data_IF_207151531291
#
_entry.id   IF_207151531291
#
_cell.length_a   1.000
_cell.length_b   1.000
_cell.length_c   1.000
_cell.angle_alpha   90.00
_cell.angle_beta   90.00
_cell.angle_gamma   90.00
#
_symmetry.space_group_name_H-M   'P 1'
#
loop_
_entity.id
_entity.type
_entity.pdbx_description
1 polymer ?
#
# COMPACT_ATOMS: atom_id res chain seq x y z
N UNK A 1 1.71 34.54 13.25
CA UNK A 1 2.87 33.60 13.74
C UNK A 1 4.17 33.47 13.45
N UNK A 2 5.25 33.43 14.07
CA UNK A 2 6.79 33.34 13.79
C UNK A 2 6.92 32.20 14.29
N UNK A 3 7.45 30.98 13.41
CA UNK A 3 7.96 29.59 14.16
C UNK A 3 9.26 30.20 13.92
N UNK A 4 10.19 29.71 15.45
CA UNK A 4 11.45 29.60 15.46
C UNK A 4 12.59 28.93 15.32
N UNK A 5 13.82 28.58 14.96
CA UNK A 5 14.55 27.58 15.11
C UNK A 5 14.92 27.42 16.76
N UNK A 6 14.90 28.43 17.55
CA UNK A 6 15.15 28.72 19.03
C UNK A 6 14.06 28.43 19.71
N UNK A 7 14.15 27.43 20.91
CA UNK A 7 13.52 26.84 21.33
C UNK A 7 13.32 27.15 23.15
N UNK A 8 14.35 28.09 23.11
CA UNK A 8 14.73 28.43 24.72
C UNK A 8 14.87 30.00 24.80
N UNK A 9 14.09 30.38 24.05
CA UNK A 9 13.70 32.01 24.41
C UNK A 9 12.56 31.98 25.11
N UNK A 10 12.40 33.33 26.10
CA UNK A 10 11.48 33.67 26.75
C UNK A 10 10.35 34.21 25.86
N UNK A 11 9.22 33.81 24.97
CA UNK A 11 8.39 34.42 24.84
C UNK A 11 8.84 35.25 23.04
N UNK A 12 8.45 37.08 23.54
CA UNK A 12 8.82 37.71 22.42
C UNK A 12 10.21 38.13 22.87
N UNK A 13 10.60 38.51 24.05
CA UNK A 13 12.03 38.78 24.55
C UNK A 13 13.40 38.50 23.53
N UNK A 14 14.07 39.52 23.80
CA UNK A 14 15.36 39.22 22.50
C UNK A 14 15.20 38.33 21.57
N UNK A 15 14.09 38.85 20.71
CA UNK A 15 13.62 37.79 19.15
C UNK A 15 15.05 38.23 18.54
N UNK A 16 15.55 37.22 17.85
CA UNK A 16 16.22 37.22 16.42
C UNK A 16 15.85 37.34 15.43
N UNK A 17 15.28 38.51 14.70
CA UNK A 17 15.09 37.62 12.49
C UNK A 17 15.55 36.85 12.49
N UNK A 18 16.92 36.36 12.86
CA UNK A 18 17.33 35.46 12.17
C UNK A 18 17.15 34.08 12.26
N UNK A 19 16.57 33.90 13.29
CA UNK A 19 15.93 32.36 13.83
C UNK A 19 14.63 32.37 13.26
N UNK A 20 13.77 33.05 12.62
CA UNK A 20 12.20 32.88 11.94
C UNK A 20 12.93 31.81 10.77
N UNK A 21 11.93 30.62 11.12
CA UNK A 21 12.09 29.61 10.28
C UNK A 21 10.97 29.47 9.22
N UNK A 22 9.97 30.04 9.75
CA UNK A 22 8.76 30.39 8.60
C UNK A 22 7.69 31.52 9.86
N UNK A 23 6.53 31.99 8.42
CA UNK A 23 5.56 32.97 8.84
C UNK A 23 4.65 32.39 8.61
N UNK A 24 3.59 32.80 9.34
CA UNK A 24 2.19 32.82 8.78
C UNK A 24 1.72 33.33 9.21
N UNK A 25 0.61 34.70 8.61
CA UNK A 25 -0.31 35.60 8.60
C UNK A 25 -1.90 35.37 8.94
N UNK A 26 -2.16 35.23 10.09
CA UNK A 26 -3.84 34.93 10.03
C UNK A 26 -4.58 36.28 10.76
N UNK A 27 -5.88 35.60 10.83
CA UNK A 27 -6.57 36.22 11.73
C UNK A 27 -7.44 35.78 12.66
N UNK A 28 -7.54 36.62 14.06
CA UNK A 28 -8.23 35.69 14.94
C UNK A 28 -9.51 35.66 14.67
N UNK A 29 -10.32 34.73 15.40
CA UNK A 29 -11.87 34.45 15.15
C UNK A 29 -12.59 34.71 16.51
N UNK A 30 -13.78 34.24 16.44
CA UNK A 30 -14.68 34.75 18.05
C UNK A 30 -14.57 32.55 18.17
N UNK A 31 -14.60 32.44 19.52
CA UNK A 31 -14.23 30.99 19.93
C UNK A 31 -15.58 30.71 21.27
N UNK A 32 -15.78 29.96 21.58
CA UNK A 32 -16.19 29.31 22.89
C UNK A 32 -15.33 29.99 24.12
N UNK A 33 -15.96 30.35 25.01
CA UNK A 33 -14.81 30.74 26.07
C UNK A 33 -14.03 29.76 26.53
N UNK A 34 -12.57 30.33 26.77
CA UNK A 34 -11.50 29.32 27.05
C UNK A 34 -10.63 29.96 28.41
N UNK A 35 -10.44 29.30 29.21
CA UNK A 35 -10.42 29.99 30.38
C UNK A 35 -8.47 29.58 30.01
N UNK A 36 -7.78 28.99 29.92
CA UNK A 36 -6.24 28.78 29.80
C UNK A 36 -6.07 28.95 28.48
N UNK A 37 -4.70 29.13 28.36
CA UNK A 37 -4.60 29.52 26.54
C UNK A 37 -3.80 27.58 26.50
N UNK A 38 -4.67 27.73 24.98
CA UNK A 38 -3.93 26.19 24.75
C UNK A 38 -3.87 26.36 23.50
N UNK A 39 -3.08 25.23 22.74
CA UNK A 39 -3.11 24.47 21.52
C UNK A 39 -3.73 23.63 21.03
N UNK A 40 -4.64 23.46 20.21
CA UNK A 40 -5.62 22.62 19.66
C UNK A 40 -5.30 22.24 17.98
N UNK A 41 -5.13 21.21 17.24
CA UNK A 41 -5.24 19.96 16.16
C UNK A 41 -6.50 19.92 15.63
N UNK A 42 -7.15 20.85 14.57
CA UNK A 42 -8.50 20.03 14.12
C UNK A 42 -8.12 20.20 12.41
N UNK A 43 -8.96 19.95 12.38
CA UNK A 43 -9.33 19.52 10.52
C UNK A 43 -8.23 18.88 10.01
N UNK A 44 -7.53 17.62 10.27
CA UNK A 44 -6.86 16.62 9.87
C UNK A 44 -7.42 16.34 8.30
N UNK A 45 -6.10 16.79 7.53
CA UNK A 45 -6.27 16.28 6.12
C UNK A 45 -4.92 14.96 6.08
N UNK A 46 -4.76 14.30 5.13
CA UNK A 46 -3.88 13.63 4.16
C UNK A 46 -2.68 14.48 4.20
N UNK A 47 -2.58 15.65 4.23
CA UNK A 47 -1.22 17.07 3.97
C UNK A 47 -1.12 18.11 5.08
N UNK A 48 -2.37 18.16 5.85
CA UNK A 48 -2.35 19.21 6.53
C UNK A 48 -3.49 18.99 7.62
N UNK A 49 -2.78 20.33 8.97
CA UNK A 49 -3.80 20.23 9.84
C UNK A 49 -4.05 21.65 10.39
N UNK A 50 -4.80 22.03 11.01
CA UNK A 50 -5.35 23.27 11.44
C UNK A 50 -5.10 23.19 12.69
N UNK A 51 -3.77 24.04 13.15
CA UNK A 51 -3.26 24.41 14.52
C UNK A 51 -3.92 26.05 14.99
N UNK A 52 -4.89 25.84 16.07
CA UNK A 52 -5.08 27.21 16.88
C UNK A 52 -4.57 27.17 17.84
N UNK A 53 -4.65 28.60 18.44
CA UNK A 53 -4.33 28.73 19.43
C UNK A 53 -5.26 29.49 20.50
N UNK A 54 -5.98 29.04 21.38
CA UNK A 54 -7.08 29.56 21.88
C UNK A 54 -7.09 29.92 23.26
N UNK A 55 -7.93 31.07 23.33
CA UNK A 55 -7.83 32.06 24.68
C UNK A 55 -8.61 32.67 25.07
N UNK A 56 -9.30 33.27 26.12
CA UNK A 56 -10.62 33.64 26.37
C UNK A 56 -11.86 32.96 25.10
N UNK A 57 -12.65 34.24 24.46
CA UNK A 57 -13.26 34.08 23.58
C UNK A 57 -12.92 34.27 21.79
N UNK A 58 -11.00 33.98 22.29
CA UNK A 58 -10.82 34.55 20.53
C UNK A 58 -9.63 32.71 20.32
N UNK A 59 -9.87 32.43 19.03
CA UNK A 59 -9.23 31.78 18.49
C UNK A 59 -7.98 32.29 17.61
N UNK A 60 -6.88 32.00 17.33
CA UNK A 60 -5.67 32.05 16.23
C UNK A 60 -5.50 31.09 15.66
N UNK A 61 -6.43 30.31 14.30
CA UNK A 61 -5.97 29.27 13.90
C UNK A 61 -4.70 30.01 12.29
N UNK A 62 -3.97 28.82 11.98
CA UNK A 62 -3.29 28.53 11.32
C UNK A 62 -2.90 27.35 10.38
N UNK A 63 -2.70 27.03 9.17
CA UNK A 63 -2.47 25.72 8.49
C UNK A 63 -1.25 25.45 8.76
N UNK A 64 -0.85 24.12 9.12
CA UNK A 64 0.49 23.55 8.84
C UNK A 64 0.14 22.42 7.57
N UNK A 65 1.13 22.85 6.77
CA UNK A 65 1.35 21.50 5.15
C UNK A 65 2.38 21.35 5.14
N UNK A 66 2.40 19.18 5.34
CA UNK A 66 3.53 18.88 4.95
C UNK A 66 3.48 17.97 3.58
N UNK A 67 4.17 18.23 2.74
CA UNK A 67 4.07 17.26 1.73
C UNK A 67 4.92 16.18 2.06
N UNK A 68 4.21 15.07 2.61
CA UNK A 68 4.15 13.25 3.37
C UNK A 68 4.54 12.69 2.02
N UNK A 69 4.16 12.93 1.22
CA UNK A 69 5.31 12.15 0.02
C UNK A 69 6.95 12.39 -0.42
N UNK A 70 7.18 13.56 -0.63
CA UNK A 70 8.73 14.70 -0.41
C UNK A 70 9.61 13.65 0.83
N UNK A 71 8.87 14.34 2.41
CA UNK A 71 9.00 14.10 3.53
C UNK A 71 9.41 12.44 3.54
N UNK A 72 8.61 11.76 3.33
CA UNK A 72 8.80 10.06 2.98
C UNK A 72 10.03 9.66 2.01
N UNK A 73 9.74 10.19 1.19
CA UNK A 73 11.24 9.83 0.37
C UNK A 73 12.31 10.16 0.70
N UNK A 74 12.39 11.12 1.45
CA UNK A 74 13.91 12.02 1.95
C UNK A 74 13.84 10.88 3.16
N UNK A 75 13.20 10.50 3.53
CA UNK A 75 13.60 8.98 5.05
C UNK A 75 13.74 8.35 4.23
N UNK A 76 13.47 7.46 3.57
CA UNK A 76 13.64 6.01 2.76
C UNK A 76 15.09 6.48 2.06
N UNK A 77 15.72 7.43 1.41
CA UNK A 77 16.76 7.71 1.31
C UNK A 77 17.43 8.03 2.20
N UNK A 78 17.08 8.10 3.33
CA UNK A 78 17.88 8.20 4.38
C UNK A 78 18.49 7.16 5.19
N UNK A 79 17.61 6.37 5.17
CA UNK A 79 17.56 4.96 5.92
C UNK A 79 18.20 3.95 5.00
N UNK A 80 18.27 3.72 3.33
CA UNK A 80 18.52 3.24 2.89
C UNK A 80 20.42 3.64 2.54
N UNK A 81 20.84 4.60 3.30
CA UNK A 81 22.50 5.13 3.72
C UNK A 81 22.91 4.23 4.94
N UNK A 82 21.78 3.77 5.63
CA UNK A 82 21.99 3.05 6.89
C UNK A 82 22.22 1.90 6.52
N UNK A 83 21.83 0.96 8.25
CA UNK A 83 21.59 -0.19 8.32
C UNK A 83 20.46 -1.21 7.32
N UNK A 84 19.81 -0.30 7.00
CA UNK A 84 18.69 -0.75 5.90
C UNK A 84 19.16 -1.05 4.53
N UNK A 85 20.49 -0.95 3.67
CA UNK A 85 20.95 -1.21 3.00
C UNK A 85 21.12 -2.45 2.71
N UNK A 86 21.96 -2.95 3.25
CA UNK A 86 22.46 -4.19 3.77
C UNK A 86 21.71 -5.75 3.73
N UNK A 87 20.40 -5.04 3.86
CA UNK A 87 19.55 -6.33 3.07
C UNK A 87 19.03 -6.36 1.87
N UNK A 88 17.99 -6.84 1.29
CA UNK A 88 16.88 -6.28 0.68
C UNK A 88 15.93 -6.08 1.20
N UNK A 89 14.84 -5.95 1.97
CA UNK A 89 14.04 -5.64 2.62
C UNK A 89 14.18 -4.14 2.74
N UNK A 90 14.87 -3.42 2.80
CA UNK A 90 15.09 -1.96 2.59
C UNK A 90 14.56 -1.65 1.39
N UNK A 91 15.52 -2.21 0.48
CA UNK A 91 14.99 -1.46 -0.64
C UNK A 91 13.60 -1.58 -1.35
N UNK A 92 13.26 -3.29 -0.94
CA UNK A 92 11.70 -3.55 -1.40
C UNK A 92 10.69 -2.57 -0.51
N UNK A 93 10.76 -2.48 0.72
CA UNK A 93 9.88 -1.59 0.99
C UNK A 93 9.55 -0.71 1.18
N UNK A 94 10.76 0.17 0.53
CA UNK A 94 10.71 1.60 -0.10
C UNK A 94 10.46 1.87 -1.24
N UNK A 95 11.11 0.94 -2.41
CA UNK A 95 9.86 0.75 -3.84
C UNK A 95 8.66 0.41 -3.45
N UNK A 96 7.87 -0.56 -3.00
CA UNK A 96 6.85 -0.83 -2.06
C UNK A 96 5.87 0.56 -1.86
N UNK A 97 6.56 1.24 -0.86
CA UNK A 97 5.85 2.24 -0.50
C UNK A 97 5.65 3.76 -1.63
N UNK A 98 6.51 3.49 -2.35
CA UNK A 98 6.68 4.84 -3.55
C UNK A 98 5.47 3.93 -4.39
N UNK A 99 5.60 2.92 -4.84
CA UNK A 99 4.51 2.52 -5.82
C UNK A 99 3.29 2.12 -5.36
N UNK A 100 2.68 2.18 -4.18
CA UNK A 100 1.64 2.16 -3.55
C UNK A 100 0.79 3.79 -3.32
N UNK A 101 1.81 4.34 -3.38
CA UNK A 101 1.25 6.01 -2.97
C UNK A 101 2.07 6.61 -4.34
N UNK A 102 1.76 6.05 -5.80
CA UNK A 102 2.09 6.64 -6.75
C UNK A 102 2.59 7.78 -6.93
N UNK A 103 3.97 7.85 -6.52
CA UNK A 103 5.03 8.87 -6.05
C UNK A 103 6.63 8.21 -6.26
N UNK A 104 7.22 9.00 -7.11
CA UNK A 104 8.65 9.16 -7.15
C UNK A 104 9.50 7.49 -8.19
N UNK A 105 8.80 7.30 -8.75
CA UNK A 105 8.34 5.60 -9.56
C UNK A 105 9.98 5.45 -10.06
N UNK A 106 10.75 6.39 -10.56
CA UNK A 106 11.48 6.22 -11.19
C UNK A 106 13.11 5.61 -10.41
N UNK A 107 12.75 6.24 -9.05
CA UNK A 107 13.99 5.91 -7.90
C UNK A 107 12.91 4.85 -7.26
N UNK A 108 11.92 4.25 -6.79
CA UNK A 108 11.54 2.99 -6.99
C UNK A 108 11.47 2.24 -7.51
N UNK A 109 11.78 2.34 -9.07
CA UNK A 109 12.15 1.01 -9.63
C UNK A 109 13.64 0.73 -9.18
N UNK A 110 14.37 1.73 -9.27
CA UNK A 110 16.07 1.50 -9.47
C UNK A 110 16.17 0.67 -7.50
N UNK A 111 15.49 1.22 -6.30
CA UNK A 111 15.41 0.37 -5.31
C UNK A 111 14.46 -0.91 -5.47
N UNK A 112 13.85 -1.14 -6.35
CA UNK A 112 13.32 -2.72 -6.59
C UNK A 112 14.39 -3.25 -7.34
N UNK A 113 15.39 -2.38 -8.04
CA UNK A 113 16.28 -3.76 -8.91
C UNK A 113 17.35 -4.27 -8.08
N UNK A 114 17.50 -2.79 -7.55
CA UNK A 114 18.53 -3.25 -6.07
C UNK A 114 18.41 -4.41 -5.20
N UNK A 115 16.36 -4.69 -5.01
CA UNK A 115 16.15 -5.66 -3.93
C UNK A 115 16.36 -6.71 -4.91
N UNK A 116 15.86 -6.85 -6.02
CA UNK A 116 16.14 -8.06 -6.77
C UNK A 116 17.64 -8.82 -6.96
N UNK A 117 18.70 -7.58 -6.90
CA UNK A 117 20.08 -7.79 -7.33
C UNK A 117 20.55 -8.22 -5.83
N UNK A 118 19.81 -8.24 -4.75
CA UNK A 118 20.61 -8.84 -3.52
C UNK A 118 19.68 -10.20 -3.54
N UNK A 119 18.17 -10.42 -3.37
CA UNK A 119 18.04 -11.30 -3.55
C UNK A 119 16.63 -11.58 -4.43
N UNK A 120 17.26 -12.71 -5.47
CA UNK A 120 15.95 -12.84 -6.28
C UNK A 120 14.69 -14.13 -5.98
N UNK A 121 13.45 -13.12 -5.69
CA UNK A 121 12.67 -14.46 -5.38
C UNK A 121 11.34 -13.43 -6.09
N UNK A 122 10.07 -14.37 -5.88
CA UNK A 122 8.83 -13.61 -5.91
C UNK A 122 8.70 -12.13 -5.55
N UNK A 123 8.66 -11.93 -4.26
CA UNK A 123 8.09 -10.71 -4.06
C UNK A 123 8.93 -9.48 -4.43
N UNK A 124 10.22 -9.56 -4.60
CA UNK A 124 11.23 -8.89 -5.02
C UNK A 124 11.01 -8.59 -6.94
N UNK A 125 10.73 -9.31 -7.16
CA UNK A 125 10.30 -9.51 -9.13
C UNK A 125 9.09 -9.27 -9.01
N UNK A 126 7.65 -8.91 -7.89
CA UNK A 126 6.79 -8.89 -8.13
C UNK A 126 6.70 -7.23 -7.90
N UNK A 127 7.48 -6.59 -7.00
CA UNK A 127 7.22 -5.08 -6.73
C UNK A 127 8.02 -4.57 -7.67
N UNK A 128 9.54 -5.41 -8.35
CA UNK A 128 10.16 -4.60 -9.34
C UNK A 128 8.81 -4.26 -10.96
N UNK A 129 7.91 -5.54 -11.10
CA UNK A 129 7.11 -5.37 -12.20
C UNK A 129 5.83 -4.32 -11.57
N UNK A 130 5.64 -4.37 -10.33
CA UNK A 130 4.68 -3.14 -9.74
C UNK A 130 5.25 -1.78 -10.08
N UNK A 131 6.72 -1.65 -10.06
CA UNK A 131 7.11 -0.13 -10.58
C UNK A 131 7.58 0.01 -12.11
N UNK A 132 7.59 -0.87 -12.88
CA UNK A 132 7.67 -0.65 -14.24
C UNK A 132 5.80 -0.90 -14.67
N UNK A 133 5.11 -1.59 -14.09
CA UNK A 133 3.37 -1.32 -14.62
C UNK A 133 3.08 0.55 -13.93
N UNK A 134 3.57 1.03 -13.28
CA UNK A 134 3.48 1.81 -12.48
C UNK A 134 4.07 3.34 -13.94
N UNK A 135 5.02 3.05 -14.02
CA UNK A 135 5.83 3.66 -15.15
C UNK A 135 5.20 3.57 -16.90
N UNK A 136 4.34 2.67 -17.14
CA UNK A 136 3.78 2.05 -17.91
C UNK A 136 4.48 1.76 -18.97
N UNK A 137 5.97 1.42 -18.30
CA UNK A 137 6.48 -0.17 -19.37
C UNK A 137 6.08 -1.58 -18.81
N UNK A 138 4.98 -2.05 -19.74
CA UNK A 138 3.91 -3.05 -19.52
C UNK A 138 4.81 -3.83 -20.40
N UNK A 139 5.53 -4.50 -21.46
CA UNK A 139 6.11 -5.43 -21.59
C UNK A 139 7.40 -5.94 -20.48
N UNK A 140 8.13 -5.10 -19.99
CA UNK A 140 9.21 -5.45 -19.24
C UNK A 140 8.55 -6.11 -17.77
N UNK A 141 7.22 -5.07 -17.55
CA UNK A 141 6.49 -5.52 -16.02
C UNK A 141 6.19 -7.07 -16.51
N UNK A 142 5.65 -7.13 -18.02
CA UNK A 142 5.18 -8.69 -18.23
C UNK A 142 5.91 -9.32 -18.04
N UNK A 143 7.37 -9.30 -18.44
CA UNK A 143 8.61 -10.36 -18.34
C UNK A 143 8.79 -10.51 -17.31
N UNK A 144 8.96 -9.31 -16.31
CA UNK A 144 9.10 -9.64 -14.63
C UNK A 144 8.38 -10.47 -14.44
N UNK A 145 6.85 -10.08 -14.36
CA UNK A 145 6.26 -11.24 -13.76
C UNK A 145 6.25 -12.19 -14.18
N UNK A 146 6.41 -12.86 -15.43
CA UNK A 146 6.73 -13.98 -16.01
C UNK A 146 8.43 -14.86 -15.34
N UNK A 147 9.11 -14.17 -15.00
CA UNK A 147 10.28 -14.56 -14.27
C UNK A 147 10.07 -14.73 -12.84
N UNK A 148 9.07 -13.69 -11.90
CA UNK A 148 8.48 -14.04 -10.86
C UNK A 148 7.69 -15.19 -10.52
N UNK A 149 6.93 -15.67 -11.59
CA UNK A 149 5.74 -16.81 -10.59
C UNK A 149 6.58 -17.96 -10.47
N UNK A 150 7.64 -18.33 -11.52
CA UNK A 150 7.87 -19.80 -11.09
C UNK A 150 8.43 -19.93 -9.09
N UNK A 151 9.21 -19.41 -8.79
CA UNK A 151 9.49 -18.66 -7.74
C UNK A 151 8.91 -18.27 -6.33
N UNK A 152 7.31 -18.34 -7.02
CA UNK A 152 6.31 -18.29 -5.83
C UNK A 152 5.98 -19.59 -5.31
N UNK A 153 5.62 -19.76 -3.77
CA UNK A 153 4.61 -20.40 -3.77
C UNK A 153 3.31 -20.58 -3.85
N UNK A 154 2.91 -21.66 -3.56
CA UNK A 154 1.50 -21.63 -3.93
C UNK A 154 0.20 -20.63 -3.38
N UNK A 155 0.47 -20.25 -2.12
CA UNK A 155 -0.24 -19.62 -1.24
C UNK A 155 0.34 -18.05 -1.68
N UNK A 156 1.82 -17.90 -2.01
CA UNK A 156 1.79 -16.56 -2.61
C UNK A 156 1.03 -16.40 -4.27
N UNK A 157 1.05 -17.06 -4.69
CA UNK A 157 -0.02 -16.67 -6.04
C UNK A 157 -1.21 -16.78 -5.70
N UNK A 158 -1.52 -17.38 -4.74
CA UNK A 158 -3.12 -17.52 -4.37
C UNK A 158 -3.46 -15.92 -3.91
N UNK A 159 -2.47 -15.64 -2.90
CA UNK A 159 -2.97 -14.18 -2.37
C UNK A 159 -2.89 -12.99 -3.58
N UNK A 160 -1.65 -13.38 -4.30
CA UNK A 160 -1.29 -12.17 -5.57
C UNK A 160 -2.77 -12.24 -6.31
N UNK A 161 -3.11 -13.39 -6.68
CA UNK A 161 -4.41 -13.59 -7.72
C UNK A 161 -5.34 -12.75 -6.97
N UNK A 162 -5.95 -13.22 -5.73
CA UNK A 162 -6.67 -11.97 -5.13
C UNK A 162 -6.70 -10.64 -4.76
N UNK A 163 -5.51 -10.64 -4.52
CA UNK A 163 -5.13 -9.00 -4.34
C UNK A 163 -5.70 -8.45 -6.17
N UNK A 164 -5.64 -8.80 -7.15
CA UNK A 164 -5.15 -8.25 -8.30
C UNK A 164 -6.96 -8.54 -8.36
N UNK A 165 -7.74 -9.32 -8.16
CA UNK A 165 -9.21 -9.08 -8.49
C UNK A 165 -9.74 -8.15 -7.46
N UNK A 166 -9.23 -7.66 -6.11
CA UNK A 166 -9.85 -6.49 -5.81
C UNK A 166 -9.46 -5.64 -6.17
N UNK A 167 -8.49 -5.01 -6.80
CA UNK A 167 -7.72 -4.11 -7.73
C UNK A 167 -8.44 -4.27 -9.23
N UNK A 168 -9.51 -4.61 -9.35
CA UNK A 168 -10.25 -5.27 -10.63
C UNK A 168 -9.61 -5.30 -11.78
N UNK A 169 -8.33 -6.42 -11.65
CA UNK A 169 -7.04 -6.67 -12.62
C UNK A 169 -7.42 -8.04 -12.87
N UNK A 170 -8.93 -8.11 -13.50
CA UNK A 170 -9.48 -9.75 -13.45
C UNK A 170 -8.60 -10.65 -14.38
N UNK A 171 -7.83 -9.84 -15.82
CA UNK A 171 -7.40 -10.70 -16.58
C UNK A 171 -6.17 -11.11 -15.55
N UNK A 172 -5.41 -10.29 -15.58
CA UNK A 172 -4.06 -10.38 -15.00
C UNK A 172 -4.28 -11.49 -13.30
N UNK A 173 -5.40 -11.40 -13.05
CA UNK A 173 -5.68 -12.64 -11.81
C UNK A 173 -5.54 -13.80 -12.00
N UNK A 174 -6.21 -13.95 -13.46
CA UNK A 174 -6.35 -15.28 -14.43
C UNK A 174 -5.00 -15.50 -14.78
N UNK A 175 -4.41 -15.40 -15.31
CA UNK A 175 -2.98 -15.19 -15.67
C UNK A 175 -2.02 -16.04 -14.25
N UNK A 176 -2.23 -15.48 -13.30
CA UNK A 176 -1.67 -15.77 -11.98
C UNK A 176 -2.06 -16.93 -11.35
N UNK A 177 -3.60 -16.99 -11.77
CA UNK A 177 -4.01 -18.69 -11.26
C UNK A 177 -3.58 -19.38 -12.36
N UNK A 178 -3.84 -19.20 -13.31
CA UNK A 178 -3.78 -20.28 -14.58
C UNK A 178 -1.73 -20.70 -14.10
N UNK A 179 -1.17 -20.00 -14.25
CA UNK A 179 0.55 -20.24 -13.59
C UNK A 179 0.64 -20.50 -12.54
N UNK A 180 -0.56 -20.49 -11.02
CA UNK A 180 -0.45 -21.50 -9.77
C UNK A 180 -0.89 -22.75 -10.39
N UNK A 181 -1.86 -22.81 -11.23
CA UNK A 181 -2.55 -24.49 -11.28
C UNK A 181 -1.60 -24.85 -12.72
N UNK A 182 -0.49 -24.69 -13.06
CA UNK A 182 0.36 -25.56 -14.22
C UNK A 182 1.83 -25.79 -13.15
N UNK A 183 2.02 -24.55 -11.93
CA UNK A 183 3.13 -25.37 -11.87
C UNK A 183 2.73 -26.22 -10.52
N UNK A 184 1.87 -26.16 -9.99
CA UNK A 184 1.10 -26.83 -8.66
C UNK A 184 -0.50 -27.34 -8.86
N UNK A 185 0.01 -28.60 -9.83
CA UNK A 185 -1.68 -28.96 -9.96
C UNK A 185 -2.09 -30.11 -9.14
N UNK A 186 -3.71 -29.78 -8.86
CA UNK A 186 -4.23 -31.46 -8.27
C UNK A 186 -4.01 -30.86 -6.74
N UNK A 187 -3.47 -29.21 -6.12
CA UNK A 187 -3.75 -28.90 -4.78
C UNK A 187 -4.84 -27.43 -4.74
N UNK A 188 -5.81 -28.13 -3.39
CA UNK A 188 -6.94 -27.82 -3.12
C UNK A 188 -6.78 -25.91 -3.14
N UNK A 189 -5.74 -25.42 -3.02
CA UNK A 189 -6.18 -23.85 -2.84
C UNK A 189 -5.65 -23.14 -4.43
N UNK A 190 -4.58 -23.70 -5.31
CA UNK A 190 -5.15 -23.50 -6.76
C UNK A 190 -6.09 -23.58 -7.30
N UNK A 191 -7.17 -24.80 -6.76
CA UNK A 191 -8.44 -25.06 -7.46
C UNK A 191 -9.21 -23.87 -7.22
N UNK A 192 -9.39 -23.60 -6.02
CA UNK A 192 -9.74 -22.58 -5.60
C UNK A 192 -9.38 -21.16 -5.97
N UNK A 193 -8.25 -20.82 -6.29
CA UNK A 193 -7.60 -19.92 -6.85
C UNK A 193 -8.27 -19.67 -8.31
N UNK A 194 -8.38 -20.73 -9.01
CA UNK A 194 -8.70 -20.64 -10.51
C UNK A 194 -10.55 -20.84 -10.43
N UNK A 195 -11.29 -20.89 -9.13
CA UNK A 195 -12.91 -20.61 -9.24
C UNK A 195 -13.08 -19.17 -8.99
N UNK A 196 -11.91 -18.43 -7.98
CA UNK A 196 -12.00 -16.94 -7.63
C UNK A 196 -12.00 -16.29 -9.31
N UNK A 197 -10.95 -16.40 -10.11
CA UNK A 197 -10.54 -15.75 -11.09
C UNK A 197 -12.04 -15.80 -12.11
N UNK A 198 -12.21 -17.31 -12.24
CA UNK A 198 -13.38 -17.48 -13.27
C UNK A 198 -15.03 -17.21 -12.64
N UNK A 199 -15.48 -17.30 -11.02
CA UNK A 199 -16.47 -16.30 -10.63
C UNK A 199 -16.26 -14.61 -10.44
N UNK A 200 -14.99 -13.77 -10.36
CA UNK A 200 -14.63 -12.63 -10.74
C UNK A 200 -15.06 -11.94 -12.38
N UNK A 201 -15.12 -13.14 -13.59
CA UNK A 201 -15.30 -13.16 -14.74
C UNK A 201 -16.64 -13.36 -15.16
N UNK A 202 -17.62 -13.55 -14.11
CA UNK A 202 -19.48 -14.61 -13.96
C UNK A 202 -18.99 -15.45 -14.87
N UNK A 203 -18.52 -16.60 -14.81
CA UNK A 203 -18.28 -17.72 -15.20
C UNK A 203 -18.31 -19.12 -14.40
N UNK A 204 -19.55 -18.43 -13.45
CA UNK A 204 -19.93 -19.29 -11.67
C UNK A 204 -19.96 -20.70 -12.47
N UNK A 205 -20.35 -21.11 -13.41
CA UNK A 205 -20.59 -22.84 -13.74
C UNK A 205 -19.09 -23.07 -13.62
N UNK A 206 -18.08 -23.06 -14.78
CA UNK A 206 -16.50 -22.99 -14.47
C UNK A 206 -16.26 -23.06 -13.25
N UNK A 207 -16.47 -21.91 -12.34
CA UNK A 207 -15.87 -21.79 -10.97
C UNK A 207 -16.34 -23.00 -10.42
N UNK A 208 -17.73 -22.77 -9.91
CA UNK A 208 -17.95 -24.45 -9.17
C UNK A 208 -17.35 -25.62 -9.52
N UNK A 209 -17.26 -25.84 -10.75
CA UNK A 209 -16.66 -27.20 -11.02
C UNK A 209 -15.09 -27.05 -10.14
N UNK A 210 -14.40 -26.00 -10.69
CA UNK A 210 -13.24 -25.71 -9.92
C UNK A 210 -13.20 -25.84 -8.35
N UNK A 211 -13.80 -25.53 -7.70
CA UNK A 211 -14.51 -25.81 -6.47
C UNK A 211 -14.61 -27.07 -5.86
N UNK A 212 -15.50 -27.89 -6.19
CA UNK A 212 -15.89 -29.16 -6.51
C UNK A 212 -14.25 -30.30 -6.15
N UNK A 213 -13.62 -29.39 -7.46
CA UNK A 213 -12.10 -30.47 -7.15
C UNK A 213 -11.14 -29.72 -5.92
N UNK A 214 -11.31 -28.58 -5.65
CA UNK A 214 -10.76 -28.22 -4.43
C UNK A 214 -11.32 -28.82 -2.91
N UNK A 215 -12.66 -28.61 -3.32
CA UNK A 215 -13.55 -29.80 -2.18
C UNK A 215 -13.12 -31.68 -1.84
N UNK A 216 -12.83 -31.77 -2.88
CA UNK A 216 -12.08 -33.06 -2.98
C UNK A 216 -10.91 -33.29 -2.40
N UNK A 217 -10.04 -32.23 -2.64
CA UNK A 217 -8.62 -32.24 -2.29
C UNK A 217 -8.30 -31.57 -0.64
N UNK A 218 -9.15 -30.58 -0.23
CA UNK A 218 -9.30 -30.10 1.11
C UNK A 218 -9.03 -30.53 2.27
N UNK A 219 -8.21 -30.72 3.30
CA UNK A 219 -7.70 -31.43 4.03
C UNK A 219 -8.29 -31.31 5.03
N UNK A 220 -8.86 -30.00 5.67
CA UNK A 220 -9.34 -29.38 6.51
C UNK A 220 -10.59 -29.17 6.68
N UNK A 221 -11.71 -29.50 7.30
CA UNK A 221 -12.97 -29.62 6.99
C UNK A 221 -14.18 -28.02 7.61
N UNK A 222 -12.84 -26.97 8.25
CA UNK A 222 -13.37 -25.85 8.09
C UNK A 222 -13.03 -24.88 6.71
N UNK A 223 -12.02 -25.09 5.61
CA UNK A 223 -11.86 -24.65 4.40
C UNK A 223 -12.85 -25.70 3.70
N UNK A 224 -13.41 -26.99 3.81
CA UNK A 224 -14.53 -27.47 2.99
C UNK A 224 -15.63 -27.04 3.31
N UNK A 225 -15.94 -26.58 4.46
CA UNK A 225 -16.96 -26.21 4.80
C UNK A 225 -17.38 -24.63 4.14
N UNK A 226 -16.32 -23.59 3.70
CA UNK A 226 -16.07 -22.63 3.32
C UNK A 226 -16.44 -22.45 1.92
N UNK A 227 -15.80 -23.85 1.06
CA UNK A 227 -16.07 -24.78 -0.23
C UNK A 227 -17.27 -24.89 -0.55
N UNK A 228 -18.05 -25.38 0.14
CA UNK A 228 -18.87 -25.75 0.10
C UNK A 228 -20.34 -24.71 0.10
N UNK A 229 -20.46 -23.51 0.98
CA UNK A 229 -20.99 -22.27 1.00
C UNK A 229 -20.51 -21.21 -0.10
N UNK A 230 -19.61 -21.53 -0.25
CA UNK A 230 -19.01 -21.07 -1.93
C UNK A 230 -19.71 -21.83 -3.37
N UNK A 231 -19.87 -22.88 -3.34
CA UNK A 231 -20.86 -23.75 -4.32
C UNK A 231 -21.65 -22.96 -4.27
N UNK A 232 -22.29 -23.28 -3.46
CA UNK A 232 -23.97 -22.87 -2.98
C UNK A 232 -24.37 -21.28 -3.78
N UNK A 233 -23.56 -20.26 -3.30
CA UNK A 233 -23.09 -19.37 -3.79
C UNK A 233 -23.05 -18.86 -5.25
N UNK A 234 -22.41 -19.88 -6.02
CA UNK A 234 -22.23 -19.80 -7.20
C UNK A 234 -22.95 -20.63 -8.00
N UNK A 235 -24.20 -21.52 -7.45
CA UNK A 235 -25.19 -21.95 -7.94
C UNK A 235 -26.39 -21.20 -7.98
N UNK A 236 -26.18 -19.72 -7.20
CA UNK A 236 -27.10 -18.59 -7.10
C UNK A 236 -26.80 -17.47 -8.00
N UNK A 237 -26.05 -17.83 -8.83
CA UNK A 237 -25.23 -17.03 -9.63
C UNK A 237 -24.54 -15.46 -8.62
N UNK A 238 -23.96 -15.68 -7.56
CA UNK A 238 -23.25 -14.97 -6.66
C UNK A 238 -22.01 -15.14 -6.87
N UNK A 239 -21.45 -13.95 -7.11
CA UNK A 239 -19.82 -13.58 -6.82
C UNK A 239 -19.21 -14.47 -5.53
N UNK A 240 -18.08 -15.11 -5.18
CA UNK A 240 -16.97 -15.41 -4.32
C UNK A 240 -15.89 -14.47 -3.75
N UNK A 241 -15.79 -13.72 -4.46
CA UNK A 241 -14.92 -12.54 -3.88
C UNK A 241 -14.84 -11.68 -3.16
#
# INVERSE_FOLDING_TARGET
>A
ILLCSNNESWGAYFFDEKEVVARAQTSWQEHPFTEYLEFEFNDFTENSVYCALNWGEKSIPFEIEVDISETVVNQLRNDLRGTARFSYVGPLEAADWCVSNNTNLEEALEWAKLAVTMDKQFQTLKTKAAAEYALGMNKEADLTMKEAMPLAGIFELHSYGRQLITEGKVTQAMDVFTANLELHPNKWPVNYGMARGLSAKGDYAKAAEYLKKAEVNCPDDNNREIIKKNIEKLGRNEDIN
#
